data_IF_492655882998
#
_entry.id   IF_492655882998
#
_cell.length_a   1.000
_cell.length_b   1.000
_cell.length_c   1.000
_cell.angle_alpha   90.00
_cell.angle_beta   90.00
_cell.angle_gamma   90.00
#
_symmetry.space_group_name_H-M   'P 1'
#
loop_
_entity.id
_entity.type
_entity.pdbx_description
1 polymer ?
#
# COMPACT_ATOMS: atom_id res chain seq x y z
N UNK A 1 -36.51 -3.85 21.48
CA UNK A 1 -35.68 -4.46 19.85
C UNK A 1 -34.31 -4.37 20.33
N UNK A 2 -33.68 -5.41 20.89
CA UNK A 2 -32.02 -4.82 21.11
C UNK A 2 -31.56 -5.03 19.90
N UNK A 3 -30.86 -4.47 19.52
CA UNK A 3 -29.69 -3.96 17.65
C UNK A 3 -28.86 -4.57 18.46
N UNK A 4 -28.18 -5.54 18.59
CA UNK A 4 -26.89 -6.68 18.76
C UNK A 4 -26.15 -5.27 17.50
N UNK A 5 -25.11 -4.73 18.63
CA UNK A 5 -24.28 -3.99 17.38
C UNK A 5 -23.65 -5.06 17.59
N UNK A 6 -23.29 -5.95 16.44
CA UNK A 6 -22.26 -6.66 15.50
C UNK A 6 -20.56 -5.91 15.78
N UNK A 7 -19.91 -6.31 16.81
CA UNK A 7 -18.53 -5.46 17.17
C UNK A 7 -17.53 -6.36 15.55
N UNK A 8 -17.18 -4.70 15.23
CA UNK A 8 -15.92 -5.09 14.02
C UNK A 8 -14.54 -5.90 14.46
N UNK A 9 -14.60 -7.08 13.58
CA UNK A 9 -13.20 -7.60 14.09
C UNK A 9 -12.14 -6.86 13.91
N UNK A 10 -11.50 -7.07 15.28
CA UNK A 10 -10.05 -6.34 15.51
C UNK A 10 -8.94 -6.54 14.07
N UNK A 11 -9.48 -7.47 13.50
CA UNK A 11 -8.50 -7.60 12.28
C UNK A 11 -8.40 -6.62 11.62
N UNK A 12 -10.00 -6.01 11.17
CA UNK A 12 -10.40 -4.60 10.19
C UNK A 12 -8.70 -4.06 10.86
N UNK A 13 -9.35 -3.07 11.90
CA UNK A 13 -8.30 -2.03 12.57
C UNK A 13 -6.82 -2.76 12.54
N UNK A 14 -6.57 -3.92 12.29
CA UNK A 14 -4.72 -4.50 11.84
C UNK A 14 -4.71 -4.05 10.99
N UNK A 15 -5.44 -4.25 9.61
CA UNK A 15 -5.02 -4.14 8.12
C UNK A 15 -5.33 -2.65 8.16
N UNK A 16 -6.49 -2.12 8.63
CA UNK A 16 -6.11 -0.48 8.67
C UNK A 16 -4.80 -0.13 8.88
N UNK A 17 -4.34 -0.30 9.98
CA UNK A 17 -2.48 -0.08 10.25
C UNK A 17 -1.27 -0.45 9.49
N UNK A 18 -1.42 -1.67 9.08
CA UNK A 18 -0.68 -2.03 8.24
C UNK A 18 -0.84 -1.36 6.88
N UNK A 19 -1.66 -1.14 6.24
CA UNK A 19 -2.00 -0.07 5.41
C UNK A 19 -1.33 1.55 5.84
N UNK A 20 -2.07 1.82 6.51
CA UNK A 20 -1.05 3.44 7.29
C UNK A 20 0.22 3.53 7.64
N UNK A 21 0.51 2.12 7.82
CA UNK A 21 2.14 2.29 7.34
C UNK A 21 2.86 2.64 6.43
N UNK A 22 2.30 2.53 5.60
CA UNK A 22 3.00 2.56 3.65
C UNK A 22 2.84 3.72 3.41
N UNK A 23 2.20 4.98 4.51
CA UNK A 23 1.91 6.58 4.12
C UNK A 23 3.08 7.46 3.58
N UNK A 24 4.26 6.70 3.88
CA UNK A 24 5.56 7.37 3.57
C UNK A 24 5.69 7.22 1.77
N UNK A 25 4.83 6.19 1.19
CA UNK A 25 4.99 6.60 -0.30
C UNK A 25 4.55 7.59 -0.80
N UNK A 26 3.75 8.28 0.03
CA UNK A 26 3.53 9.60 -0.65
C UNK A 26 4.27 10.55 -0.58
N UNK A 27 5.92 10.33 0.03
CA UNK A 27 6.77 11.25 -0.64
C UNK A 27 7.83 10.90 -1.62
N UNK A 28 7.19 9.98 -2.40
CA UNK A 28 7.84 9.81 -3.56
C UNK A 28 7.86 10.66 -4.35
N UNK A 29 6.38 11.48 -4.73
CA UNK A 29 6.23 12.70 -5.31
C UNK A 29 7.26 13.88 -5.30
N UNK A 30 8.34 13.96 -3.97
CA UNK A 30 8.85 14.78 -3.67
C UNK A 30 10.62 14.85 -4.56
N UNK A 31 10.92 13.43 -5.16
CA UNK A 31 12.14 12.48 -5.94
C UNK A 31 11.75 13.11 -7.46
N UNK A 32 10.72 13.25 -7.63
CA UNK A 32 10.46 13.21 -9.38
C UNK A 32 11.27 14.28 -9.91
N UNK A 33 11.34 15.11 -9.48
CA UNK A 33 12.14 16.26 -9.56
C UNK A 33 13.60 16.26 -9.58
N UNK A 34 13.64 15.25 -9.08
CA UNK A 34 15.21 14.45 -8.95
C UNK A 34 16.05 13.46 -10.28
N UNK A 35 14.70 13.24 -10.82
CA UNK A 35 15.22 12.54 -11.94
C UNK A 35 16.05 13.01 -13.00
N UNK A 36 16.97 12.05 -14.00
CA UNK A 36 17.87 12.65 -14.61
C UNK A 36 17.00 13.83 -16.17
N UNK A 37 15.76 13.15 -16.55
CA UNK A 37 14.79 14.01 -17.46
C UNK A 37 14.69 15.29 -16.97
N UNK A 38 14.47 15.50 -15.76
CA UNK A 38 14.41 16.52 -15.17
C UNK A 38 16.19 17.59 -14.79
N UNK A 39 17.20 16.78 -14.98
CA UNK A 39 18.71 17.36 -14.74
C UNK A 39 18.64 17.23 -13.58
N UNK A 40 18.30 15.89 -12.82
CA UNK A 40 18.80 15.74 -11.85
C UNK A 40 19.31 14.85 -11.32
N UNK A 41 20.03 13.80 -10.22
CA UNK A 41 20.76 12.42 -10.48
C UNK A 41 20.21 11.13 -10.24
N UNK A 42 18.97 11.06 -10.32
CA UNK A 42 18.00 9.70 -10.02
C UNK A 42 17.49 9.34 -11.32
N UNK A 43 18.17 7.92 -11.33
CA UNK A 43 17.75 7.28 -12.71
C UNK A 43 16.36 7.22 -13.09
N UNK A 44 15.95 7.62 -14.50
CA UNK A 44 14.67 7.94 -15.33
C UNK A 44 13.86 6.63 -14.40
N UNK A 45 14.43 5.61 -14.44
CA UNK A 45 13.81 4.15 -14.05
C UNK A 45 13.18 3.58 -12.94
N UNK A 46 13.20 5.40 -11.77
CA UNK A 46 12.62 5.61 -10.69
C UNK A 46 11.26 6.22 -11.41
N UNK A 47 11.15 6.66 -12.74
CA UNK A 47 9.95 7.54 -12.80
C UNK A 47 8.33 6.92 -12.38
N UNK A 48 8.64 5.40 -12.74
CA UNK A 48 7.33 4.81 -13.18
C UNK A 48 6.71 4.05 -11.31
N UNK A 49 7.39 3.95 -10.21
CA UNK A 49 7.58 3.66 -9.02
C UNK A 49 7.07 4.20 -8.52
N UNK A 50 7.93 6.06 -8.55
CA UNK A 50 7.33 6.59 -8.01
C UNK A 50 6.45 7.52 -8.00
N UNK A 51 5.85 7.74 -9.41
CA UNK A 51 4.65 8.14 -9.56
C UNK A 51 3.18 7.20 -9.74
N UNK A 52 3.21 6.02 -9.35
CA UNK A 52 2.72 5.05 -8.88
C UNK A 52 2.28 4.93 -6.97
N UNK A 53 3.60 5.14 -6.55
CA UNK A 53 3.44 5.30 -5.49
C UNK A 53 3.19 5.99 -4.58
N UNK A 54 3.05 7.65 -5.19
CA UNK A 54 2.44 8.98 -5.08
C UNK A 54 0.74 8.78 -5.51
N UNK A 55 0.59 8.17 -5.99
CA UNK A 55 -0.81 7.84 -6.70
C UNK A 55 -1.34 7.23 -5.30
N UNK A 56 -0.74 5.80 -5.35
CA UNK A 56 -1.41 5.00 -4.05
C UNK A 56 -1.27 5.07 -3.00
N UNK A 57 -0.48 6.56 -2.45
CA UNK A 57 0.06 7.29 -1.54
C UNK A 57 -1.37 8.34 -1.55
N UNK A 58 -1.87 8.73 -2.47
CA UNK A 58 -3.10 10.05 -2.18
C UNK A 58 -4.00 9.00 -1.84
N UNK A 59 -4.23 7.95 -2.48
CA UNK A 59 -5.64 6.76 -2.59
C UNK A 59 -5.68 6.13 -0.88
N UNK A 60 -4.57 6.12 -0.03
CA UNK A 60 -4.28 5.34 0.93
C UNK A 60 -5.20 5.94 2.16
N UNK A 61 -5.44 7.23 2.78
CA UNK A 61 -6.68 7.38 3.49
C UNK A 61 -8.17 7.50 2.93
N UNK A 62 -8.43 7.14 1.96
CA UNK A 62 -9.31 6.61 1.38
C UNK A 62 -10.04 5.30 1.44
N UNK A 63 -9.04 4.07 1.27
CA UNK A 63 -9.28 3.21 1.41
C UNK A 63 -8.72 2.57 2.53
N UNK A 64 -8.07 3.63 3.70
CA UNK A 64 -8.04 3.29 5.35
C UNK A 64 -9.66 3.59 5.66
N UNK A 65 -9.73 4.49 5.46
CA UNK A 65 -11.31 4.69 5.63
C UNK A 65 -12.20 3.85 5.09
N UNK A 66 -12.11 3.57 4.06
CA UNK A 66 -13.26 2.36 3.48
C UNK A 66 -12.77 0.71 4.45
N UNK A 67 -11.34 0.59 4.52
CA UNK A 67 -11.04 -0.78 5.35
C UNK A 67 -12.15 -0.41 6.89
N UNK A 68 -11.71 0.74 7.45
CA UNK A 68 -12.83 1.11 8.45
C UNK A 68 -13.92 1.08 8.54
N UNK A 69 -14.36 1.31 7.61
CA UNK A 69 -16.11 2.52 7.73
C UNK A 69 -17.03 1.05 6.69
N UNK A 70 -16.84 1.20 5.72
CA UNK A 70 -17.67 0.41 4.58
C UNK A 70 -17.59 -0.84 4.75
N UNK A 71 -18.50 -1.12 3.99
CA UNK A 71 -19.17 -2.45 3.74
C UNK A 71 -19.24 -3.36 2.78
N UNK A 72 -19.66 -4.27 1.78
CA UNK A 72 -20.02 -4.70 0.58
C UNK A 72 -18.53 -5.37 -0.28
N UNK A 73 -19.34 -6.91 -0.74
CA UNK A 73 -18.03 -7.49 -0.96
C UNK A 73 -17.19 -6.44 -2.24
N UNK A 74 -17.80 -6.00 -3.22
CA UNK A 74 -17.52 -4.89 -3.84
C UNK A 74 -16.19 -4.04 -3.29
N UNK A 75 -16.51 -3.58 -1.78
CA UNK A 75 -15.30 -2.89 -1.40
C UNK A 75 -14.38 -3.72 -0.75
N UNK A 76 -14.82 -5.01 -0.71
CA UNK A 76 -13.76 -5.82 -0.39
C UNK A 76 -12.43 -6.62 -1.22
N UNK A 77 -13.45 -6.21 -2.44
CA UNK A 77 -12.89 -6.43 -3.70
C UNK A 77 -11.42 -5.40 -4.52
N UNK A 78 -11.80 -4.35 -3.95
CA UNK A 78 -11.17 -3.12 -4.33
C UNK A 78 -10.09 -2.82 -3.13
N UNK A 79 -10.09 -3.14 -2.19
CA UNK A 79 -9.20 -3.52 -1.28
C UNK A 79 -8.03 -4.47 -1.53
N UNK A 80 -8.63 -5.70 -1.63
CA UNK A 80 -7.65 -6.67 -2.49
C UNK A 80 -7.03 -6.49 -3.43
N UNK A 81 -7.59 -5.20 -4.74
CA UNK A 81 -6.88 -4.83 -5.71
C UNK A 81 -5.96 -3.65 -5.40
N UNK A 82 -5.93 -3.14 -4.17
CA UNK A 82 -5.16 -1.95 -3.90
C UNK A 82 -4.26 -2.44 -3.23
N UNK A 83 -4.42 -3.35 -2.24
CA UNK A 83 -3.25 -4.20 -1.89
C UNK A 83 -2.39 -4.83 -2.38
N UNK A 84 -2.86 -5.82 -3.50
CA UNK A 84 -1.94 -6.68 -4.40
C UNK A 84 -1.22 -5.55 -4.90
N UNK A 85 -1.95 -4.30 -5.51
CA UNK A 85 -1.22 -3.70 -6.73
C UNK A 85 -0.14 -2.88 -5.75
N UNK A 86 -0.46 -2.33 -5.30
CA UNK A 86 0.69 -2.16 -3.62
C UNK A 86 1.98 -2.62 -3.41
N UNK A 87 1.65 -4.10 -3.22
CA UNK A 87 2.75 -4.61 -3.23
C UNK A 87 3.80 -5.17 -4.69
N UNK A 88 2.86 -5.30 -5.78
CA UNK A 88 3.75 -5.51 -6.63
C UNK A 88 4.12 -4.12 -7.16
N UNK A 89 3.89 -2.54 -7.05
CA UNK A 89 4.30 -1.72 -6.89
C UNK A 89 5.54 -1.40 -6.64
N UNK A 90 5.87 -1.90 -5.07
CA UNK A 90 7.37 -1.97 -4.33
C UNK A 90 7.66 -3.04 -4.83
N UNK A 91 7.04 -3.92 -5.72
CA UNK A 91 8.29 -5.04 -5.97
C UNK A 91 9.25 -4.91 -7.33
N UNK A 92 8.46 -3.50 -7.90
CA UNK A 92 8.87 -3.17 -9.12
C UNK A 92 9.95 -1.97 -9.13
N UNK A 93 9.76 -1.34 -7.49
CA UNK A 93 10.80 -0.83 -6.89
C UNK A 93 11.93 -1.20 -6.42
N UNK A 94 11.91 -2.27 -6.11
CA UNK A 94 12.66 -3.62 -5.80
C UNK A 94 13.80 -3.59 -7.21
N UNK A 95 12.79 -4.10 -8.37
CA UNK A 95 13.87 -4.37 -9.06
C UNK A 95 14.55 -3.01 -9.96
N UNK A 96 13.93 -1.91 -10.04
CA UNK A 96 14.62 -0.82 -10.35
C UNK A 96 15.70 -0.78 -9.52
N UNK A 97 15.81 -0.77 -8.11
CA UNK A 97 17.10 -0.50 -7.37
C UNK A 97 17.72 -1.84 -7.52
N UNK A 98 17.47 -2.87 -7.88
CA UNK A 98 18.53 -3.81 -8.60
C UNK A 98 19.05 -3.54 -10.30
N UNK A 99 17.99 -2.75 -11.23
CA UNK A 99 18.78 -2.41 -12.49
C UNK A 99 19.72 -1.23 -12.25
N UNK A 100 18.88 -0.52 -11.37
CA UNK A 100 19.38 1.07 -11.97
C UNK A 100 18.97 1.65 -10.57
N UNK A 101 20.06 0.80 -9.41
CA UNK A 101 20.22 1.90 -8.33
C UNK A 101 20.25 3.44 -8.01
N UNK A 102 19.42 3.90 -6.87
CA UNK A 102 19.32 5.18 -6.55
C UNK A 102 21.20 6.01 -6.43
N UNK A 103 21.12 6.79 -6.60
CA UNK A 103 22.66 7.40 -5.84
C UNK A 103 22.82 7.20 -4.21
N UNK A 104 24.36 7.08 -3.57
CA UNK A 104 24.13 7.04 -2.39
C UNK A 104 23.50 8.25 -1.52
N UNK A 105 23.88 9.47 -2.37
CA UNK A 105 23.53 11.22 -1.80
C UNK A 105 21.95 11.36 -1.85
N UNK A 106 20.99 10.48 -2.04
CA UNK A 106 20.00 10.32 -2.03
C UNK A 106 19.42 9.36 -1.03
N UNK A 107 20.25 8.07 -1.17
CA UNK A 107 19.86 7.00 -0.21
C UNK A 107 20.60 6.16 -0.23
N UNK A 108 21.30 5.01 0.97
CA UNK A 108 21.95 4.22 0.79
C UNK A 108 21.10 2.63 0.06
N UNK A 109 21.87 1.72 -0.24
CA UNK A 109 21.17 0.82 -1.04
C UNK A 109 20.46 0.00 0.39
N UNK A 110 21.20 0.02 1.41
CA UNK A 110 20.54 -0.93 2.24
C UNK A 110 19.46 -0.55 2.81
N UNK A 111 19.24 1.29 3.04
CA UNK A 111 17.69 1.16 3.74
C UNK A 111 16.51 1.93 2.19
N UNK A 112 17.17 1.34 0.86
CA UNK A 112 16.18 1.50 -0.08
C UNK A 112 15.72 -0.02 -0.59
N UNK A 113 16.64 -0.85 -0.39
CA UNK A 113 16.07 -2.79 -0.43
C UNK A 113 15.11 -2.83 1.16
N UNK A 114 16.13 -2.53 2.36
CA UNK A 114 14.95 -2.75 3.34
C UNK A 114 13.65 -2.09 3.38
N UNK A 115 13.58 -0.55 3.16
CA UNK A 115 12.47 -0.18 3.13
C UNK A 115 11.13 -0.68 2.02
N UNK A 116 11.75 -1.03 1.12
CA UNK A 116 10.66 -1.74 -0.02
C UNK A 116 10.46 -2.87 0.12
N UNK A 117 11.35 -3.77 1.51
CA UNK A 117 10.73 -5.38 1.20
C UNK A 117 9.93 -5.02 2.78
N UNK A 118 10.73 -4.21 3.43
CA UNK A 118 9.35 -3.73 4.62
C UNK A 118 7.98 -3.74 4.16
N UNK A 119 7.48 -2.58 3.37
CA UNK A 119 6.62 -2.51 2.65
C UNK A 119 5.92 -3.38 1.60
N UNK A 120 6.73 -4.05 1.09
CA UNK A 120 6.14 -5.17 0.29
C UNK A 120 5.35 -6.37 1.43
N UNK A 121 6.12 -6.67 2.34
CA UNK A 121 5.94 -7.50 3.25
C UNK A 121 4.71 -6.84 4.38
N UNK A 122 4.24 -5.60 4.79
CA UNK A 122 3.12 -4.57 5.29
C UNK A 122 1.95 -4.87 4.52
N UNK A 123 2.27 -4.43 3.05
CA UNK A 123 0.93 -4.83 1.84
C UNK A 123 0.79 -6.40 1.85
N UNK A 124 1.22 -7.42 1.79
CA UNK A 124 1.07 -8.97 1.50
C UNK A 124 0.46 -9.49 2.89
N UNK A 125 1.05 -9.00 4.04
CA UNK A 125 0.56 -9.46 5.23
C UNK A 125 -1.37 -8.83 4.70
N UNK A 126 -1.21 -7.48 4.89
CA UNK A 126 -2.41 -6.96 4.63
C UNK A 126 -3.79 -7.44 4.11
N UNK A 127 -2.98 -7.56 2.57
CA UNK A 127 -3.57 -8.24 1.56
C UNK A 127 -4.37 -9.78 2.14
N UNK A 128 -3.34 -11.05 3.11
CA UNK A 128 -3.95 -12.23 3.22
C UNK A 128 -4.61 -12.19 4.36
N UNK A 129 -5.04 -10.75 4.94
CA UNK A 129 -5.25 -11.02 6.15
C UNK A 129 -7.14 -10.53 5.51
N UNK A 130 -7.36 -9.96 4.49
CA UNK A 130 -8.64 -9.53 3.48
C UNK A 130 -9.23 -10.99 3.25
N UNK A 131 -8.41 -12.26 3.35
CA UNK A 131 -9.16 -13.10 2.62
C UNK A 131 -9.52 -13.91 4.26
N UNK A 132 -9.28 -13.93 5.48
CA UNK A 132 -9.82 -14.57 6.72
C UNK A 132 -11.39 -13.96 6.08
N UNK A 133 -12.07 -15.23 6.71
CA UNK A 133 -13.32 -15.64 7.16
C UNK A 133 -14.28 -15.07 7.87
N UNK A 134 -13.33 -14.24 8.75
CA UNK A 134 -14.49 -12.65 9.44
C UNK A 134 -14.42 -11.61 8.85
N UNK A 135 -13.33 -11.37 7.94
CA UNK A 135 -13.31 -10.12 6.89
C UNK A 135 -13.92 -10.27 6.10
N UNK A 136 -13.75 -11.46 5.57
CA UNK A 136 -15.05 -11.64 4.21
C UNK A 136 -16.13 -11.18 4.79
N UNK A 137 -16.71 -12.09 5.60
CA UNK A 137 -17.98 -12.26 6.56
C UNK A 137 -18.55 -10.45 7.09
N UNK A 138 -17.46 -9.78 7.41
CA UNK A 138 -18.04 -8.39 7.67
C UNK A 138 -18.47 -7.67 6.43
N UNK A 139 -17.76 -7.60 5.62
CA UNK A 139 -17.81 -7.14 3.87
C UNK A 139 -18.97 -7.25 2.96
N UNK A 140 -19.28 -9.13 3.22
CA UNK A 140 -20.40 -9.57 2.72
C UNK A 140 -21.33 -9.15 3.06
N UNK A 141 -21.76 -8.72 4.34
CA UNK A 141 -22.88 -8.27 5.12
C UNK A 141 -23.32 -9.42 5.35
N UNK A 142 -24.22 -9.87 6.76
CA UNK A 142 -25.08 -10.97 6.82
C UNK A 142 -26.51 -10.77 5.35
N UNK A 143 -25.95 -11.99 4.13
CA UNK A 143 -27.15 -12.07 3.85
C UNK A 143 -28.15 -12.34 4.50
N UNK A 144 -29.27 -11.54 5.34
CA UNK A 144 -30.38 -11.93 5.64
C UNK A 144 -31.33 -12.80 4.70
#
# INVERSE_FOLDING_TARGET
>A
MNTITKSRPVIISVIAVLMLLTITRLQAISFISSLEMFGGISPDAWFAPWVSDGILGVLLPIMVYFTLRGSGIKLWGLLVLYNAVGAFDYSNGLATQWTDPLPSAIASSALVYGALSVTISLQLVALLLLFRSDVINHFQGDQL
#
